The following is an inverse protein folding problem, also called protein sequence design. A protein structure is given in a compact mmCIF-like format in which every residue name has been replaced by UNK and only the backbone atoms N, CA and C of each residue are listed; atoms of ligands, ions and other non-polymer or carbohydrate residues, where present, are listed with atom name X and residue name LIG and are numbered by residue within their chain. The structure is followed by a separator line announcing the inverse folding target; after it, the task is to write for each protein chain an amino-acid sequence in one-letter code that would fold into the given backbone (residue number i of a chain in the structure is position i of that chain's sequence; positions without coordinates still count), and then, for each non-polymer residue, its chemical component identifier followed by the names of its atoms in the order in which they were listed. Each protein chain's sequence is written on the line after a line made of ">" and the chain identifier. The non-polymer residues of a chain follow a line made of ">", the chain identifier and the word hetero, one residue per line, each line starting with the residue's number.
data_IF_682187580071
#
_entry.id   IF_682187580071
#
_cell.length_a   1.000
_cell.length_b   1.000
_cell.length_c   1.000
_cell.angle_alpha   90.00
_cell.angle_beta   90.00
_cell.angle_gamma   90.00
#
_symmetry.space_group_name_H-M   'P 1'
#
loop_
_entity.id
_entity.type
_entity.pdbx_description
1 polymer ?
#
# COMPACT_ATOMS: atom_id res chain seq x y z
N UNK A 1 -24.84 51.71 -5.60
CA UNK A 1 -23.87 51.31 -5.62
C UNK A 1 -23.78 49.66 -5.46
N UNK A 2 -23.90 48.62 -6.46
CA UNK A 2 -24.37 47.13 -6.01
C UNK A 2 -23.91 46.90 -7.36
N UNK A 3 -23.04 45.41 -7.40
CA UNK A 3 -23.16 44.26 -8.32
C UNK A 3 -22.45 43.22 -7.33
N UNK A 4 -22.78 42.74 -6.68
CA UNK A 4 -22.33 41.62 -6.13
C UNK A 4 -22.18 40.11 -7.11
N UNK A 5 -20.50 39.92 -7.46
CA UNK A 5 -20.13 39.01 -8.45
C UNK A 5 -20.54 37.82 -8.26
N UNK A 6 -21.55 37.12 -8.69
CA UNK A 6 -22.22 35.71 -9.16
C UNK A 6 -20.72 34.70 -8.84
N UNK A 7 -20.71 33.96 -8.43
CA UNK A 7 -19.47 32.91 -8.58
C UNK A 7 -20.23 32.04 -10.22
N UNK A 8 -19.32 32.09 -11.37
CA UNK A 8 -19.47 31.36 -12.56
C UNK A 8 -19.39 30.00 -12.32
N UNK A 9 -20.76 29.05 -12.17
CA UNK A 9 -20.19 27.84 -12.07
C UNK A 9 -20.15 26.55 -13.37
N UNK A 10 -19.67 27.50 -14.20
CA UNK A 10 -19.16 26.72 -15.57
C UNK A 10 -17.42 26.02 -15.38
N UNK A 11 -17.06 27.12 -14.68
CA UNK A 11 -16.00 26.69 -14.22
C UNK A 11 -15.50 25.00 -12.67
N UNK A 12 -15.59 24.32 -13.59
CA UNK A 12 -16.24 22.80 -13.18
C UNK A 12 -14.55 22.44 -12.73
N UNK A 13 -13.82 22.52 -11.97
CA UNK A 13 -12.33 21.70 -12.22
C UNK A 13 -12.27 20.19 -12.42
N UNK A 14 -11.73 20.02 -13.59
CA UNK A 14 -11.27 18.86 -14.03
C UNK A 14 -10.75 18.01 -13.08
N UNK A 15 -11.16 16.64 -13.62
CA UNK A 15 -10.79 15.30 -12.36
C UNK A 15 -9.11 15.41 -12.69
N UNK A 16 -8.46 16.12 -14.00
CA UNK A 16 -7.23 16.10 -14.33
C UNK A 16 -6.02 16.33 -12.94
N UNK A 17 -6.51 16.91 -12.14
CA UNK A 17 -5.97 17.80 -10.89
C UNK A 17 -5.52 16.87 -10.06
N UNK A 18 -6.19 15.39 -10.03
CA UNK A 18 -6.14 14.74 -9.08
C UNK A 18 -5.33 13.50 -8.90
N UNK A 19 -4.37 13.32 -10.11
CA UNK A 19 -2.88 13.07 -9.82
C UNK A 19 -2.35 13.36 -9.62
N UNK A 20 -2.05 14.84 -9.71
CA UNK A 20 -1.06 15.78 -9.23
C UNK A 20 -1.44 15.85 -7.67
N UNK A 21 -2.45 16.04 -6.80
CA UNK A 21 -2.51 15.73 -5.64
C UNK A 21 -2.04 14.62 -5.08
N UNK A 22 -1.62 13.26 -5.66
CA UNK A 22 -1.37 11.89 -5.17
C UNK A 22 0.04 11.98 -5.20
N UNK A 23 1.04 12.57 -6.24
CA UNK A 23 2.05 12.86 -6.89
C UNK A 23 2.82 13.75 -6.68
N UNK A 24 2.14 15.16 -5.77
CA UNK A 24 3.18 16.40 -5.19
C UNK A 24 4.51 16.16 -5.55
N UNK A 25 4.20 17.50 -6.38
CA UNK A 25 5.99 17.98 -7.41
C UNK A 25 6.73 17.61 -7.47
N UNK A 26 6.56 16.60 -8.31
CA UNK A 26 7.79 15.37 -8.99
C UNK A 26 8.74 15.87 -9.36
N UNK A 27 9.96 15.87 -8.60
CA UNK A 27 11.34 16.25 -8.91
C UNK A 27 11.54 15.83 -10.57
N UNK A 28 12.29 16.34 -10.88
CA UNK A 28 12.61 15.97 -12.86
C UNK A 28 13.27 14.51 -12.26
N UNK A 29 12.80 13.13 -13.22
CA UNK A 29 13.42 11.99 -13.23
C UNK A 29 14.68 12.06 -12.99
N UNK A 30 15.54 11.01 -12.60
CA UNK A 30 17.05 10.40 -12.40
C UNK A 30 17.39 9.96 -13.34
N UNK A 31 18.23 10.43 -14.29
CA UNK A 31 19.04 9.65 -15.85
C UNK A 31 19.39 8.49 -15.22
N UNK A 32 18.94 7.39 -16.30
CA UNK A 32 19.55 5.92 -15.73
C UNK A 32 21.05 6.29 -15.44
N UNK A 33 21.58 6.45 -14.71
CA UNK A 33 22.85 5.49 -14.28
C UNK A 33 23.09 4.37 -14.59
N UNK A 34 24.37 3.92 -14.88
CA UNK A 34 24.70 2.48 -15.34
C UNK A 34 24.19 1.68 -13.94
N UNK A 35 23.35 0.52 -14.87
CA UNK A 35 23.06 -0.67 -13.47
C UNK A 35 24.22 -1.29 -12.88
N UNK A 36 24.59 -0.93 -11.59
CA UNK A 36 25.18 -1.31 -10.54
C UNK A 36 24.17 -2.85 -10.31
N UNK A 37 24.70 -3.95 -10.41
CA UNK A 37 24.47 -5.54 -10.43
C UNK A 37 24.10 -5.37 -8.96
N UNK A 38 23.29 -5.19 -7.77
CA UNK A 38 23.05 -5.67 -7.19
C UNK A 38 22.60 -7.22 -6.74
N UNK A 39 23.78 -7.98 -6.20
CA UNK A 39 22.95 -9.40 -6.42
C UNK A 39 22.35 -9.63 -5.28
N UNK A 40 21.52 -9.38 -5.51
CA UNK A 40 20.10 -9.37 -3.97
C UNK A 40 20.58 -10.73 -3.62
N UNK A 41 19.96 -10.31 -2.34
CA UNK A 41 20.21 -12.28 -1.60
C UNK A 41 19.13 -13.30 -2.12
N UNK A 42 19.61 -14.24 -2.38
CA UNK A 42 19.13 -16.01 -3.42
C UNK A 42 17.57 -15.56 -2.02
N UNK A 43 16.66 -14.66 -2.24
CA UNK A 43 15.22 -14.69 -1.26
C UNK A 43 14.14 -15.87 -2.27
N UNK A 44 14.03 -16.65 -1.47
CA UNK A 44 13.27 -17.96 -1.58
C UNK A 44 12.15 -18.02 -2.27
N UNK A 45 11.32 -17.97 -3.61
CA UNK A 45 10.25 -17.64 -4.14
C UNK A 45 9.32 -18.05 -3.55
N UNK A 46 8.08 -16.91 -3.18
CA UNK A 46 7.45 -16.85 -2.25
C UNK A 46 6.02 -17.27 -3.47
N UNK A 47 5.27 -17.73 -2.39
CA UNK A 47 3.98 -18.33 -3.30
C UNK A 47 2.71 -17.52 -3.14
N UNK A 48 1.97 -16.97 -3.28
CA UNK A 48 0.77 -15.79 -3.02
C UNK A 48 -0.52 -17.50 -2.62
N UNK A 49 -0.92 -17.40 -1.21
CA UNK A 49 -1.80 -18.29 -0.43
C UNK A 49 -3.23 -17.13 -0.40
N UNK A 50 -3.80 -18.04 -1.14
CA UNK A 50 -5.58 -16.87 -0.68
C UNK A 50 -6.53 -17.53 -0.13
N UNK A 51 -6.85 -17.34 1.20
CA UNK A 51 -7.69 -18.49 2.19
C UNK A 51 -9.19 -17.37 2.63
N UNK A 52 -10.04 -17.66 2.64
CA UNK A 52 -11.57 -17.62 2.93
C UNK A 52 -11.53 -17.69 4.40
N UNK A 53 -11.77 -16.90 5.82
CA UNK A 53 -11.30 -16.19 7.13
C UNK A 53 -12.92 -15.95 7.39
N UNK A 54 -13.34 -16.32 8.63
CA UNK A 54 -14.56 -15.78 9.39
C UNK A 54 -14.14 -14.13 9.44
N UNK A 55 -14.97 -13.56 9.56
CA UNK A 55 -14.92 -12.18 9.52
C UNK A 55 -14.22 -11.88 11.78
N UNK A 56 -14.90 -12.47 12.02
CA UNK A 56 -14.55 -12.40 13.53
C UNK A 56 -12.46 -12.74 13.58
N UNK A 57 -12.53 -13.80 13.43
CA UNK A 57 -10.81 -14.13 13.37
C UNK A 57 -10.07 -12.94 12.53
N UNK A 58 -10.80 -12.92 11.23
CA UNK A 58 -9.87 -11.28 10.55
C UNK A 58 -9.73 -9.97 11.51
N UNK A 59 -10.40 -9.91 12.46
CA UNK A 59 -11.08 -8.43 13.07
C UNK A 59 -9.99 -9.14 14.55
N UNK A 60 -10.09 -10.07 14.86
CA UNK A 60 -8.92 -9.87 16.28
C UNK A 60 -7.05 -10.10 15.60
N UNK A 61 -7.37 -10.97 14.10
CA UNK A 61 -5.77 -10.66 13.79
C UNK A 61 -5.36 -9.51 13.47
N UNK A 62 -6.35 -9.10 12.91
CA UNK A 62 -6.10 -6.91 12.70
C UNK A 62 -6.02 -6.51 13.77
N UNK A 63 -6.58 -6.57 15.47
CA UNK A 63 -6.29 -5.90 16.42
C UNK A 63 -5.09 -6.17 17.09
N UNK A 64 -4.74 -7.76 17.05
CA UNK A 64 -3.37 -7.88 17.39
C UNK A 64 -2.02 -7.68 16.58
N UNK A 65 -2.16 -7.58 14.95
CA UNK A 65 -1.22 -6.89 14.38
C UNK A 65 -1.04 -5.32 14.62
N UNK A 66 -2.21 -4.47 15.31
CA UNK A 66 -2.05 -2.90 15.61
C UNK A 66 -1.06 -2.82 16.89
N UNK A 67 -1.78 -4.27 17.81
CA UNK A 67 -0.90 -4.05 19.41
C UNK A 67 0.13 -4.02 18.82
N UNK A 68 0.94 -5.34 18.23
CA UNK A 68 2.16 -5.41 18.39
C UNK A 68 3.03 -5.17 17.34
N UNK A 69 2.64 -4.05 16.39
CA UNK A 69 3.38 -3.56 15.64
C UNK A 69 3.61 -4.52 14.17
N UNK A 70 3.26 -6.16 14.07
CA UNK A 70 3.79 -6.54 13.30
C UNK A 70 2.51 -7.02 12.20
N UNK A 71 3.06 -7.10 10.50
CA UNK A 71 1.55 -7.11 9.49
C UNK A 71 1.50 -8.59 10.15
N UNK A 72 -0.24 -8.54 9.86
CA UNK A 72 -0.54 -9.90 9.44
C UNK A 72 0.10 -11.04 8.42
N UNK A 73 0.51 -10.66 7.74
CA UNK A 73 0.90 -11.61 7.16
C UNK A 73 1.90 -12.29 7.60
N UNK A 74 3.06 -11.21 8.61
CA UNK A 74 4.21 -11.95 8.77
C UNK A 74 3.95 -12.53 10.36
N UNK A 75 2.43 -12.43 11.06
CA UNK A 75 2.10 -13.36 11.86
C UNK A 75 1.66 -14.86 11.08
N UNK A 76 0.82 -14.24 10.31
CA UNK A 76 0.30 -15.87 9.43
C UNK A 76 1.47 -17.08 8.82
N UNK A 77 2.43 -16.16 8.62
CA UNK A 77 3.34 -16.84 8.05
C UNK A 77 4.31 -17.67 8.85
N UNK A 78 4.43 -16.93 10.78
CA UNK A 78 5.11 -17.50 11.61
C UNK A 78 4.41 -18.56 11.99
N UNK A 79 2.77 -18.35 12.25
CA UNK A 79 2.02 -19.83 12.57
C UNK A 79 2.04 -20.76 11.32
N UNK A 80 1.82 -20.57 10.58
CA UNK A 80 2.45 -21.48 9.57
C UNK A 80 2.92 -22.39 9.51
N UNK A 81 4.67 -21.89 9.98
CA UNK A 81 5.78 -21.86 9.78
C UNK A 81 6.03 -22.97 10.80
N UNK A 82 5.73 -22.63 12.35
CA UNK A 82 5.62 -23.17 13.48
C UNK A 82 4.71 -24.60 13.52
N UNK A 83 3.59 -24.16 12.30
CA UNK A 83 2.31 -25.77 12.69
C UNK A 83 2.98 -26.94 11.69
N UNK A 84 3.67 -26.50 10.51
CA UNK A 84 4.14 -27.46 9.71
C UNK A 84 5.49 -27.91 10.00
N UNK A 85 6.30 -26.97 11.04
CA UNK A 85 7.88 -27.29 11.29
C UNK A 85 7.79 -28.82 12.28
N UNK A 86 6.39 -28.74 13.17
CA UNK A 86 6.09 -30.22 13.65
C UNK A 86 5.94 -31.65 13.48
N UNK A 87 6.00 -31.30 11.89
CA UNK A 87 5.53 -32.39 10.74
C UNK A 87 7.03 -33.30 10.27
#
# INVERSE_FOLDING_TARGET
>A
MSADKRPNLTKRPSSADADKWVHGDTAPAPTPAPAVTVVAPTREPTRRLTLDIPETLHRKMKIKSATTGVPIVAEVTQVLDQHYAEG
#
